data_IF_754606230512
#
_entry.id   IF_754606230512
#
_cell.length_a   1.000
_cell.length_b   1.000
_cell.length_c   1.000
_cell.angle_alpha   90.00
_cell.angle_beta   90.00
_cell.angle_gamma   90.00
#
_symmetry.space_group_name_H-M   'P 1'
#
loop_
_entity.id
_entity.type
_entity.pdbx_description
1 polymer ?
#
# COMPACT_ATOMS: atom_id res chain seq x y z
N UNK A 1 17.04 2.69 -31.58
CA UNK A 1 16.35 1.56 -30.87
C UNK A 1 15.33 1.94 -30.52
N UNK A 2 14.07 1.61 -30.61
CA UNK A 2 12.81 1.83 -29.86
C UNK A 2 12.89 2.58 -28.47
N UNK A 3 12.22 3.49 -27.73
CA UNK A 3 12.47 3.85 -26.54
C UNK A 3 11.33 2.51 -25.88
N UNK A 4 11.88 2.09 -24.63
CA UNK A 4 11.06 1.21 -23.67
C UNK A 4 10.13 1.67 -23.73
N UNK A 5 8.65 0.79 -23.38
CA UNK A 5 7.31 1.47 -22.93
C UNK A 5 7.41 1.73 -21.29
N UNK A 6 6.68 2.14 -20.67
CA UNK A 6 6.68 2.72 -19.35
C UNK A 6 5.10 3.19 -19.43
N UNK A 7 4.96 2.22 -17.98
CA UNK A 7 3.44 2.73 -17.62
C UNK A 7 3.59 3.41 -16.06
N UNK A 8 3.22 3.91 -15.58
CA UNK A 8 2.90 5.02 -14.54
C UNK A 8 1.91 4.11 -13.97
N UNK A 9 1.53 3.69 -13.09
CA UNK A 9 0.43 2.99 -12.26
C UNK A 9 0.11 3.60 -11.63
N UNK A 10 -1.65 4.44 -11.19
CA UNK A 10 -1.74 5.53 -9.94
C UNK A 10 -2.95 4.59 -9.90
N UNK A 11 -3.17 4.03 -8.41
CA UNK A 11 -4.45 3.39 -7.84
C UNK A 11 -5.03 4.84 -6.97
N UNK A 12 -6.14 5.14 -6.98
CA UNK A 12 -7.05 6.23 -6.67
C UNK A 12 -8.00 5.93 -5.87
N UNK A 13 -8.20 5.95 -4.77
CA UNK A 13 -9.92 6.15 -4.34
C UNK A 13 -10.14 6.90 -3.35
N UNK A 14 -10.93 7.99 -3.55
CA UNK A 14 -11.59 9.02 -2.54
C UNK A 14 -9.94 10.13 -2.58
N UNK A 15 -8.94 9.99 -3.26
CA UNK A 15 -8.01 11.29 -3.45
C UNK A 15 -7.68 12.33 -4.45
N UNK A 16 -9.20 12.43 -4.98
CA UNK A 16 -8.79 13.43 -5.82
C UNK A 16 -8.51 14.75 -6.10
N UNK A 17 -8.40 15.56 -4.79
CA UNK A 17 -7.69 16.44 -4.21
C UNK A 17 -6.22 16.60 -4.30
N UNK A 18 -5.46 15.33 -4.19
CA UNK A 18 -3.95 15.01 -4.29
C UNK A 18 -4.24 15.13 -5.88
N UNK A 19 -4.74 14.06 -6.51
CA UNK A 19 -4.74 13.58 -8.02
C UNK A 19 -4.86 15.27 -8.82
N UNK A 20 -5.85 16.29 -8.50
CA UNK A 20 -6.25 17.59 -8.85
C UNK A 20 -4.23 18.06 -9.24
N UNK A 21 -3.30 18.11 -8.49
CA UNK A 21 -2.44 18.50 -8.08
C UNK A 21 -1.13 17.52 -8.64
N UNK A 22 -1.15 16.65 -9.02
CA UNK A 22 -0.17 15.32 -9.15
C UNK A 22 -0.05 15.42 -10.88
N UNK A 23 -1.44 14.62 -11.03
CA UNK A 23 -1.77 14.28 -12.31
C UNK A 23 -1.17 15.84 -13.49
N UNK A 24 -1.53 16.85 -13.74
CA UNK A 24 -1.64 17.55 -14.65
C UNK A 24 0.12 18.23 -14.50
N UNK A 25 0.79 17.76 -13.14
CA UNK A 25 2.17 18.37 -13.70
C UNK A 25 2.86 16.75 -13.82
N UNK A 26 2.34 15.68 -13.58
CA UNK A 26 3.61 14.25 -14.13
C UNK A 26 3.16 14.20 -15.27
N UNK A 27 2.34 14.39 -15.95
CA UNK A 27 1.93 14.43 -17.44
C UNK A 27 2.74 15.47 -17.93
N UNK A 28 2.77 16.60 -17.62
CA UNK A 28 3.88 17.65 -18.26
C UNK A 28 5.27 17.56 -18.00
N UNK A 29 5.30 16.84 -17.20
CA UNK A 29 6.70 16.77 -16.17
C UNK A 29 7.65 15.44 -17.19
N UNK A 30 6.72 14.68 -18.26
CA UNK A 30 7.30 13.56 -18.89
C UNK A 30 6.78 13.70 -20.10
N UNK A 31 6.02 14.71 -20.70
CA UNK A 31 5.31 14.91 -21.72
C UNK A 31 6.80 14.44 -23.45
N UNK A 32 7.74 14.76 -22.78
CA UNK A 32 9.19 14.32 -24.09
C UNK A 32 9.36 12.81 -23.99
N UNK A 33 8.56 12.02 -22.98
CA UNK A 33 8.82 10.72 -23.53
C UNK A 33 7.86 10.33 -23.74
N UNK A 34 7.70 9.96 -25.73
CA UNK A 34 6.81 9.25 -26.25
C UNK A 34 6.50 8.02 -26.26
N UNK A 35 6.84 7.52 -25.67
CA UNK A 35 6.57 5.94 -25.44
C UNK A 35 5.96 6.16 -23.87
N UNK A 36 5.78 6.92 -23.35
CA UNK A 36 4.70 6.58 -21.90
C UNK A 36 3.43 6.49 -22.01
N UNK A 37 2.72 5.78 -20.71
CA UNK A 37 1.91 5.81 -20.38
C UNK A 37 1.00 5.78 -18.79
N UNK A 38 0.33 6.50 -18.67
CA UNK A 38 -0.13 6.92 -17.44
C UNK A 38 -1.86 6.21 -17.56
N UNK A 39 -1.40 5.01 -16.26
CA UNK A 39 -2.64 4.51 -16.18
C UNK A 39 -3.32 4.67 -14.66
N UNK A 40 -4.55 4.87 -15.03
CA UNK A 40 -5.10 5.51 -13.83
C UNK A 40 -6.38 4.64 -13.20
N UNK A 41 -6.40 3.93 -12.53
CA UNK A 41 -7.09 3.18 -11.55
C UNK A 41 -8.15 3.54 -10.57
N UNK A 42 -9.36 4.24 -10.84
CA UNK A 42 -10.04 4.48 -10.41
C UNK A 42 -10.95 3.41 -9.41
N UNK A 43 -10.59 3.10 -8.20
CA UNK A 43 -11.32 2.28 -7.26
C UNK A 43 -12.15 2.43 -6.68
N UNK A 44 -13.46 2.53 -7.33
CA UNK A 44 -14.66 3.08 -6.86
C UNK A 44 -15.31 4.40 -5.87
N UNK A 45 -14.10 5.49 -6.42
CA UNK A 45 -14.53 6.87 -5.72
C UNK A 45 -15.90 7.56 -5.74
N UNK A 46 -16.01 8.38 -4.96
CA UNK A 46 -16.84 8.59 -4.53
C UNK A 46 -16.95 10.16 -4.62
N UNK A 47 -15.92 10.70 -4.69
CA UNK A 47 -15.32 11.78 -4.36
C UNK A 47 -15.12 12.87 -5.68
N UNK A 48 -15.99 12.74 -7.49
CA UNK A 48 -15.80 13.17 -8.42
C UNK A 48 -15.30 12.64 -9.13
N UNK A 49 -14.11 11.70 -9.09
CA UNK A 49 -13.05 11.74 -9.88
C UNK A 49 -13.02 11.26 -11.27
N UNK A 50 -14.11 10.39 -11.45
CA UNK A 50 -14.49 10.55 -13.28
C UNK A 50 -15.17 11.40 -13.57
N UNK A 51 -15.93 12.08 -13.31
CA UNK A 51 -16.07 13.36 -13.80
C UNK A 51 -14.76 14.05 -13.78
N UNK A 52 -14.20 14.70 -13.07
CA UNK A 52 -13.43 15.03 -13.44
C UNK A 52 -11.93 15.02 -14.53
N UNK A 53 -11.57 13.68 -14.63
CA UNK A 53 -10.90 13.16 -15.47
C UNK A 53 -11.76 13.22 -16.92
N UNK A 54 -13.42 12.69 -17.03
CA UNK A 54 -13.85 13.02 -18.16
C UNK A 54 -13.78 14.23 -18.92
N UNK A 55 -14.26 15.16 -17.78
CA UNK A 55 -14.11 16.58 -17.90
C UNK A 55 -12.65 17.87 -18.66
N UNK A 56 -11.31 17.14 -18.65
CA UNK A 56 -10.07 17.78 -18.40
C UNK A 56 -9.18 16.91 -19.05
N UNK A 57 -8.91 15.85 -19.45
CA UNK A 57 -7.96 15.03 -20.14
C UNK A 57 -8.83 14.17 -21.49
N UNK A 58 -9.21 14.87 -22.06
CA UNK A 58 -10.18 13.96 -23.27
C UNK A 58 -8.67 14.09 -24.25
N UNK A 59 -7.77 15.31 -24.61
CA UNK A 59 -6.44 14.58 -25.44
C UNK A 59 -5.30 13.76 -24.92
N UNK A 60 -5.32 13.52 -23.41
CA UNK A 60 -4.60 12.85 -23.30
C UNK A 60 -5.40 11.26 -23.46
N UNK A 61 -6.36 10.95 -23.41
CA UNK A 61 -7.12 10.31 -23.55
C UNK A 61 -7.72 9.95 -24.48
N UNK A 62 -7.43 10.14 -26.07
CA UNK A 62 -7.48 10.02 -26.89
C UNK A 62 -6.28 9.55 -28.04
N UNK A 63 -5.41 10.02 -27.35
CA UNK A 63 -3.30 9.43 -27.84
C UNK A 63 -3.31 8.24 -26.67
N UNK A 64 -3.96 7.86 -25.90
CA UNK A 64 -3.61 6.70 -24.80
C UNK A 64 -2.51 7.46 -24.41
N UNK A 65 -2.17 8.40 -23.93
CA UNK A 65 -1.16 9.00 -22.89
C UNK A 65 -1.56 8.69 -21.53
N UNK A 66 -2.70 9.21 -21.02
CA UNK A 66 -3.96 8.80 -19.93
C UNK A 66 -4.48 7.77 -20.61
N UNK A 67 -4.40 6.40 -19.44
CA UNK A 67 -5.74 5.23 -19.79
C UNK A 67 -6.51 5.20 -18.49
N UNK A 68 -8.04 5.47 -18.94
CA UNK A 68 -8.47 5.41 -17.08
C UNK A 68 -9.50 4.09 -17.19
N UNK A 69 -9.10 3.29 -15.80
CA UNK A 69 -9.80 2.38 -15.90
C UNK A 69 -10.94 2.71 -14.35
N UNK A 70 -11.94 2.12 -13.93
CA UNK A 70 -12.86 1.72 -12.91
C UNK A 70 -13.38 0.70 -12.38
N UNK A 71 -13.39 0.14 -11.48
CA UNK A 71 -13.60 -1.03 -10.53
C UNK A 71 -15.14 -0.37 -10.06
N UNK A 72 -15.94 -0.98 -10.36
CA UNK A 72 -17.30 -1.20 -9.18
C UNK A 72 -17.42 -1.53 -8.19
N UNK A 73 -18.26 -1.75 -7.62
CA UNK A 73 -18.47 -2.24 -6.38
C UNK A 73 -18.10 -2.99 -5.07
N UNK A 74 -16.43 -2.17 -5.06
CA UNK A 74 -15.42 -2.44 -4.23
C UNK A 74 -15.91 -1.24 -3.22
N UNK A 75 -16.16 -1.93 -1.94
CA UNK A 75 -16.41 -0.54 -0.67
C UNK A 75 -15.37 -0.21 -0.12
N UNK A 76 -14.23 -1.10 0.14
CA UNK A 76 -13.31 -0.48 1.02
C UNK A 76 -11.38 -0.57 0.03
N UNK A 77 -10.45 0.15 0.09
CA UNK A 77 -9.64 0.03 -0.47
C UNK A 77 -9.27 -1.31 0.08
N UNK A 78 -8.22 -1.69 -0.80
CA UNK A 78 -6.87 -2.75 -1.13
C UNK A 78 -5.74 -2.92 -1.47
N UNK A 79 -5.17 -1.91 -0.84
CA UNK A 79 -3.66 -1.69 -1.34
C UNK A 79 -2.58 -3.02 -2.35
N UNK A 80 -3.09 -3.96 -1.73
CA UNK A 80 -2.16 -5.06 -2.87
C UNK A 80 -2.63 -5.34 -4.15
N UNK A 81 -4.18 -6.04 -3.87
CA UNK A 81 -5.49 -6.00 -5.29
C UNK A 81 -5.28 -4.88 -5.98
N UNK A 82 -5.47 -3.60 -5.52
CA UNK A 82 -5.55 -2.66 -6.37
C UNK A 82 -4.54 -2.71 -7.74
N UNK A 83 -3.19 -2.61 -7.12
CA UNK A 83 -1.74 -2.51 -7.25
C UNK A 83 -1.44 -3.92 -8.37
N UNK A 84 -1.81 -4.56 -8.10
CA UNK A 84 -1.94 -6.05 -9.14
C UNK A 84 -2.89 -5.53 -10.43
N UNK A 85 -4.31 -5.13 -9.70
CA UNK A 85 -5.08 -4.64 -10.92
C UNK A 85 -4.41 -3.66 -11.99
N UNK A 86 -4.10 -2.69 -11.53
CA UNK A 86 -3.64 -1.20 -12.18
C UNK A 86 -2.60 -1.84 -13.02
N UNK A 87 -1.51 -2.89 -12.42
CA UNK A 87 -0.34 -3.42 -13.37
C UNK A 87 -0.76 -4.57 -14.25
N UNK A 88 -2.07 -4.92 -14.18
CA UNK A 88 -2.58 -6.15 -15.12
C UNK A 88 -3.03 -5.19 -16.63
N UNK A 89 -3.49 -3.87 -15.93
CA UNK A 89 -4.15 -3.61 -16.80
C UNK A 89 -2.98 -2.26 -17.66
N UNK A 90 -1.89 -2.22 -17.23
CA UNK A 90 -0.93 -1.62 -17.97
C UNK A 90 -0.14 -2.39 -18.74
N UNK A 91 0.03 -1.77 -19.88
CA UNK A 91 0.91 -2.08 -21.52
C UNK A 91 2.50 -2.02 -21.79
N UNK A 92 3.52 -1.33 -20.78
CA UNK A 92 4.40 -1.31 -20.49
C UNK A 92 5.50 -1.96 -20.39
N UNK A 93 6.51 -2.14 -20.45
CA UNK A 93 7.61 -3.10 -19.93
C UNK A 93 7.78 -2.77 -19.22
N UNK A 94 8.40 -1.40 -19.10
CA UNK A 94 8.55 -1.31 -17.30
C UNK A 94 7.22 -0.87 -16.55
N UNK A 95 6.68 -0.68 -15.82
CA UNK A 95 5.69 -0.75 -14.91
C UNK A 95 6.84 -0.14 -13.58
N UNK A 96 5.81 1.48 -12.96
CA UNK A 96 6.58 2.17 -11.72
C UNK A 96 5.01 2.50 -11.00
N UNK A 97 5.13 1.97 -10.23
CA UNK A 97 3.67 2.47 -8.86
C UNK A 97 4.16 3.55 -8.61
N UNK A 98 2.70 4.58 -8.86
CA UNK A 98 2.99 5.97 -8.53
C UNK A 98 1.56 6.54 -7.64
N UNK A 99 2.01 6.71 -6.35
CA UNK A 99 0.85 6.82 -5.68
C UNK A 99 -0.38 8.55 -6.29
N UNK A 100 -1.18 8.29 -6.06
CA UNK A 100 -1.97 9.74 -6.15
C UNK A 100 -1.53 10.93 -5.71
N UNK A 101 -0.80 11.23 -5.11
CA UNK A 101 -0.02 11.95 -4.08
C UNK A 101 1.63 11.95 -4.42
N UNK A 102 2.23 11.48 -5.43
CA UNK A 102 3.29 11.82 -5.84
C UNK A 102 3.74 12.87 -6.60
N UNK A 103 4.66 12.94 -6.48
CA UNK A 103 5.00 14.08 -8.17
C UNK A 103 6.06 12.76 -8.35
N UNK A 104 6.23 12.79 -9.91
CA UNK A 104 7.35 12.08 -10.76
C UNK A 104 8.34 12.84 -10.85
N UNK A 105 8.46 14.01 -11.06
CA UNK A 105 9.25 14.87 -11.42
C UNK A 105 9.80 14.87 -12.73
N UNK A 106 10.42 16.09 -12.96
CA UNK A 106 10.84 16.32 -14.98
C UNK A 106 11.74 15.42 -15.13
N UNK A 107 11.40 14.75 -16.86
CA UNK A 107 12.38 13.64 -17.16
C UNK A 107 12.66 11.91 -16.53
N UNK A 108 11.30 11.82 -15.57
CA UNK A 108 11.99 10.90 -14.67
C UNK A 108 11.51 9.51 -15.62
N UNK A 109 10.37 9.56 -16.76
CA UNK A 109 10.59 8.21 -17.43
C UNK A 109 11.42 8.16 -18.19
N UNK A 110 12.17 8.92 -18.61
CA UNK A 110 14.04 9.37 -19.56
C UNK A 110 14.68 8.43 -18.61
N UNK A 111 15.03 9.21 -17.05
CA UNK A 111 15.81 8.56 -16.70
C UNK A 111 15.48 7.08 -15.85
N UNK A 112 14.20 6.50 -15.86
CA UNK A 112 13.93 4.94 -15.64
C UNK A 112 14.09 4.00 -16.89
N UNK A 113 14.19 4.38 -18.03
CA UNK A 113 14.24 4.14 -19.36
C UNK A 113 15.46 4.13 -19.86
N UNK A 114 16.58 5.41 -19.39
CA UNK A 114 18.30 4.57 -19.22
C UNK A 114 18.45 4.09 -18.36
N UNK A 115 18.12 3.51 -17.31
CA UNK A 115 18.72 2.36 -16.36
C UNK A 115 18.03 1.05 -16.95
N UNK A 116 17.42 1.14 -17.85
CA UNK A 116 16.51 -0.33 -18.65
C UNK A 116 16.80 -1.10 -19.25
N UNK A 117 17.58 0.34 -19.84
CA UNK A 117 18.16 0.05 -21.43
C UNK A 117 19.99 -0.59 -20.93
N UNK A 118 20.22 -0.35 -19.79
CA UNK A 118 21.47 -0.49 -19.74
C UNK A 118 21.45 -1.63 -18.62
N UNK A 119 20.52 -2.02 -18.02
CA UNK A 119 20.40 -3.56 -17.02
C UNK A 119 18.98 -3.88 -16.91
N UNK A 120 19.15 -4.98 -17.45
CA UNK A 120 17.96 -5.64 -17.70
C UNK A 120 17.08 -6.76 -16.66
N UNK A 121 17.53 -6.52 -15.27
CA UNK A 121 17.32 -7.75 -14.37
C UNK A 121 17.30 -7.02 -12.75
N UNK A 122 16.56 -5.43 -12.68
CA UNK A 122 16.93 -4.60 -11.64
C UNK A 122 15.39 -4.09 -11.91
N UNK A 123 15.47 -3.39 -10.58
CA UNK A 123 14.16 -3.16 -9.96
C UNK A 123 14.97 -1.37 -9.14
N UNK A 124 13.95 -0.40 -9.33
CA UNK A 124 14.51 0.77 -8.33
C UNK A 124 13.40 0.61 -7.81
N UNK A 125 13.68 1.34 -6.91
CA UNK A 125 13.11 1.73 -5.93
C UNK A 125 13.74 2.88 -4.44
N UNK A 126 12.90 3.27 -3.67
CA UNK A 126 12.91 4.75 -2.34
C UNK A 126 13.33 3.81 -1.31
N UNK A 127 12.85 2.83 -1.28
CA UNK A 127 13.50 1.86 -0.17
C UNK A 127 14.60 1.79 0.50
N UNK A 128 15.15 2.21 1.17
CA UNK A 128 16.54 1.87 2.02
C UNK A 128 17.44 2.65 1.58
N UNK A 129 17.25 3.74 0.94
CA UNK A 129 17.95 4.90 0.33
C UNK A 129 18.51 5.53 1.56
N UNK A 130 19.99 6.15 0.95
CA UNK A 130 20.49 6.89 1.92
C UNK A 130 19.67 8.36 2.61
N UNK A 131 19.03 8.40 1.38
CA UNK A 131 17.95 9.76 1.94
C UNK A 131 16.80 9.70 2.81
N UNK A 132 16.96 10.42 4.20
CA UNK A 132 16.20 10.20 5.31
C UNK A 132 14.22 10.64 5.33
N UNK A 133 14.12 10.99 4.46
CA UNK A 133 12.79 11.51 4.77
C UNK A 133 12.35 11.79 2.73
N UNK A 134 11.68 10.52 2.52
CA UNK A 134 10.78 10.75 1.21
C UNK A 134 9.37 9.94 1.37
N UNK A 135 8.10 10.52 1.21
CA UNK A 135 6.90 9.79 0.88
C UNK A 135 6.13 9.48 -0.27
N UNK A 136 7.51 9.02 -0.47
CA UNK A 136 7.29 8.14 -2.29
C UNK A 136 7.57 6.60 -2.09
N UNK A 137 7.61 5.93 -0.69
CA UNK A 137 8.01 4.97 -0.75
C UNK A 137 7.36 4.01 -1.33
N UNK A 138 6.06 4.19 -1.90
CA UNK A 138 5.13 2.76 -2.75
C UNK A 138 5.78 3.07 -4.50
N UNK A 139 6.73 4.33 -4.63
CA UNK A 139 7.37 3.82 -5.40
C UNK A 139 8.54 3.11 -6.08
N UNK A 140 8.16 1.93 -6.60
CA UNK A 140 8.73 0.82 -7.20
C UNK A 140 8.85 0.73 -8.99
N UNK A 141 10.50 1.20 -9.70
CA UNK A 141 9.84 0.36 -11.15
C UNK A 141 10.65 -0.34 -11.42
N UNK A 142 9.69 -1.58 -12.52
CA UNK A 142 10.79 -3.05 -12.38
C UNK A 142 9.85 -3.17 -13.78
N UNK A 143 10.42 -4.49 -14.39
CA UNK A 143 9.49 -5.06 -15.58
C UNK A 143 8.48 -5.74 -15.60
N UNK A 144 7.46 -5.78 -15.81
CA UNK A 144 6.23 -6.13 -15.99
C UNK A 144 6.41 -7.32 -15.98
N UNK A 145 7.33 -8.05 -16.78
CA UNK A 145 7.81 -9.63 -16.53
C UNK A 145 8.06 -10.24 -15.46
N UNK A 146 9.07 -9.35 -14.41
CA UNK A 146 9.52 -9.48 -13.54
C UNK A 146 8.46 -9.63 -12.30
N UNK A 147 7.55 -8.62 -11.98
CA UNK A 147 5.89 -8.37 -11.31
C UNK A 147 5.23 -9.94 -12.00
N UNK A 148 4.93 -10.08 -12.76
CA UNK A 148 4.36 -11.41 -13.40
C UNK A 148 4.47 -12.67 -12.78
N UNK A 149 6.28 -12.83 -13.18
CA UNK A 149 6.68 -14.03 -12.52
C UNK A 149 6.61 -14.30 -10.86
N UNK A 150 6.77 -13.05 -10.33
CA UNK A 150 6.72 -13.19 -8.82
C UNK A 150 5.59 -13.22 -8.13
N UNK A 151 4.59 -13.17 -9.02
CA UNK A 151 3.17 -13.05 -8.25
C UNK A 151 2.08 -12.05 -8.48
N UNK A 152 3.36 -10.85 -8.49
CA UNK A 152 2.87 -9.47 -8.17
C UNK A 152 2.74 -9.52 -6.58
N UNK A 153 1.84 -8.51 -6.03
CA UNK A 153 2.00 -8.17 -4.38
C UNK A 153 1.07 -9.29 -3.61
N UNK A 154 1.73 -9.62 -2.22
CA UNK A 154 0.72 -10.60 -1.67
C UNK A 154 -0.56 -10.21 -1.59
N UNK A 155 -2.20 -10.66 -2.16
CA UNK A 155 -3.13 -10.46 -1.70
C UNK A 155 -3.57 -10.78 -0.61
N UNK A 156 -2.78 -11.66 0.38
CA UNK A 156 -3.04 -11.81 2.01
C UNK A 156 -3.27 -10.53 2.20
N UNK A 157 -2.28 -9.53 2.42
CA UNK A 157 -1.76 -8.63 2.69
C UNK A 157 -2.73 -7.40 2.04
N UNK A 158 -4.20 -7.02 3.31
CA UNK A 158 -4.79 -6.66 2.83
C UNK A 158 -5.13 -5.06 3.29
N UNK A 159 -3.63 -4.33 4.46
CA UNK A 159 -3.62 -3.40 5.06
C UNK A 159 -2.89 -2.54 4.71
N UNK A 160 -2.64 -1.56 5.10
CA UNK A 160 -1.22 0.00 4.52
C UNK A 160 0.05 -0.73 5.51
N UNK A 161 1.06 -0.91 4.34
CA UNK A 161 2.30 -0.80 5.20
C UNK A 161 2.99 -2.26 4.83
N UNK A 162 4.40 -2.34 4.24
CA UNK A 162 4.68 -3.41 4.37
C UNK A 162 4.77 -4.49 3.68
N UNK A 163 3.67 -4.25 2.08
CA UNK A 163 3.30 -5.02 1.08
C UNK A 163 4.47 -4.41 -0.06
N UNK A 164 5.31 -3.47 0.10
CA UNK A 164 6.21 -2.76 -0.31
C UNK A 164 7.05 -3.70 -0.52
N UNK A 165 7.94 -3.77 0.69
CA UNK A 165 8.77 -4.73 1.73
C UNK A 165 8.71 -5.73 1.46
N UNK A 166 7.58 -6.45 1.21
CA UNK A 166 7.44 -7.87 0.66
C UNK A 166 7.91 -7.96 -0.40
N UNK A 167 7.34 -7.63 -2.01
CA UNK A 167 7.19 -7.74 -3.19
C UNK A 167 8.72 -6.93 -2.74
N UNK A 168 9.77 -6.24 -2.54
CA UNK A 168 11.26 -5.50 -2.56
C UNK A 168 12.21 -7.10 -2.14
N UNK A 169 11.55 -7.77 -1.32
CA UNK A 169 12.22 -8.90 -0.76
C UNK A 169 12.16 -10.12 -1.45
N UNK A 170 10.91 -10.40 -2.15
CA UNK A 170 10.90 -10.90 -3.29
C UNK A 170 11.03 -11.15 -4.80
N UNK A 171 11.49 -9.66 -5.22
CA UNK A 171 12.14 -9.64 -6.22
C UNK A 171 13.63 -9.73 -6.44
N UNK A 172 14.47 -9.29 -4.85
CA UNK A 172 15.74 -9.84 -4.64
C UNK A 172 16.31 -10.93 -4.23
N UNK A 173 15.33 -12.17 -3.36
CA UNK A 173 15.31 -13.51 -3.38
C UNK A 173 15.17 -14.14 -4.58
N UNK A 174 14.35 -13.80 -5.57
CA UNK A 174 14.46 -13.82 -7.63
C UNK A 174 15.54 -13.22 -8.47
N UNK A 175 16.36 -13.25 -7.86
CA UNK A 175 17.76 -12.33 -8.48
C UNK A 175 17.43 -11.53 -9.45
N UNK A 176 16.60 -10.23 -8.56
CA UNK A 176 16.18 -9.11 -9.54
C UNK A 176 17.09 -8.31 -8.40
N UNK A 177 18.13 -7.36 -9.26
CA UNK A 177 18.76 -6.69 -8.11
C UNK A 177 18.20 -4.90 -7.70
N UNK A 178 18.44 -4.11 -6.80
CA UNK A 178 18.12 -3.11 -6.24
C UNK A 178 18.97 -2.43 -7.30
N UNK A 179 18.14 -1.34 -7.56
CA UNK A 179 18.77 0.46 -7.58
C UNK A 179 17.67 1.20 -7.35
N UNK A 180 18.66 2.52 -6.57
CA UNK A 180 18.30 3.22 -6.00
C UNK A 180 17.78 4.55 -6.46
N UNK A 181 16.48 4.68 -6.28
CA UNK A 181 16.02 6.38 -6.73
C UNK A 181 16.64 7.31 -5.42
N UNK A 182 17.48 7.94 -6.15
CA UNK A 182 18.09 8.71 -4.96
C UNK A 182 17.97 10.75 -5.60
N UNK A 183 17.64 10.49 -6.68
CA UNK A 183 17.73 11.91 -7.18
C UNK A 183 16.44 12.81 -6.48
N UNK A 184 16.64 13.84 -5.57
CA UNK A 184 15.74 14.31 -5.03
C UNK A 184 14.61 14.93 -6.09
N UNK A 185 14.71 15.42 -6.91
CA UNK A 185 13.91 15.92 -8.25
C UNK A 185 12.80 14.86 -8.13
N UNK A 186 13.00 13.42 -8.24
CA UNK A 186 12.03 12.62 -8.27
C UNK A 186 11.10 12.05 -6.82
N UNK A 187 11.53 12.82 -5.99
CA UNK A 187 11.59 12.53 -4.65
C UNK A 187 10.53 13.67 -3.73
N UNK A 188 9.47 14.11 -4.29
CA UNK A 188 8.49 14.69 -4.11
C UNK A 188 6.76 13.81 -3.76
N UNK A 189 6.28 14.47 -2.74
CA UNK A 189 4.92 14.54 -2.70
C UNK A 189 4.08 15.19 -0.97
N UNK A 190 2.98 15.28 -2.03
CA UNK A 190 2.37 16.09 -1.01
C UNK A 190 1.94 15.40 0.14
N UNK A 191 2.69 15.82 1.40
CA UNK A 191 2.47 15.65 2.82
C UNK A 191 1.01 15.50 3.35
N UNK A 192 0.59 14.45 4.43
CA UNK A 192 -0.84 14.17 4.95
C UNK A 192 -0.93 13.37 5.78
N UNK A 193 -1.55 13.06 7.02
CA UNK A 193 -1.73 12.35 8.06
C UNK A 193 -1.42 11.01 7.99
N UNK A 194 -1.18 10.21 8.91
CA UNK A 194 -1.72 8.62 8.83
C UNK A 194 -2.90 8.04 9.02
N UNK A 195 -4.09 9.34 9.63
CA UNK A 195 -5.40 9.04 9.13
C UNK A 195 -5.57 9.10 7.61
N UNK A 196 -5.33 9.76 6.98
CA UNK A 196 -5.44 9.71 5.55
C UNK A 196 -5.28 8.33 4.74
N UNK A 197 -4.46 7.81 4.97
CA UNK A 197 -4.01 6.68 4.69
C UNK A 197 -4.82 5.46 5.17
N UNK A 198 -5.56 5.56 5.59
CA UNK A 198 -6.31 4.37 6.31
C UNK A 198 -7.91 4.88 6.32
N UNK A 199 -7.91 5.86 6.36
CA UNK A 199 -9.69 6.11 5.60
C UNK A 199 -10.45 5.53 5.09
N UNK A 200 -10.08 5.04 4.16
CA UNK A 200 -10.84 3.87 2.84
C UNK A 200 -10.75 2.88 3.13
N UNK A 201 -9.71 2.16 4.20
CA UNK A 201 -9.91 1.18 4.49
C UNK A 201 -11.13 0.51 5.06
N UNK A 202 -11.29 -0.85 5.60
CA UNK A 202 -12.44 -1.41 6.47
C UNK A 202 -12.41 -0.81 7.61
N UNK A 203 -11.31 -1.33 8.41
CA UNK A 203 -10.68 -0.98 9.98
C UNK A 203 -10.88 0.62 10.20
N UNK A 204 -10.16 1.08 9.17
CA UNK A 204 -10.62 2.84 9.34
C UNK A 204 -11.94 3.13 9.39
N UNK A 205 -12.61 2.58 8.51
CA UNK A 205 -14.15 2.88 8.53
C UNK A 205 -14.94 2.65 9.49
N UNK A 206 -14.76 1.19 10.11
CA UNK A 206 -15.53 0.45 10.88
C UNK A 206 -14.65 0.94 12.12
N UNK A 207 -13.69 1.16 12.95
CA UNK A 207 -13.20 1.14 14.44
C UNK A 207 -14.32 2.11 14.99
N UNK A 208 -14.99 1.79 16.15
CA UNK A 208 -15.95 1.92 17.09
C UNK A 208 -15.01 2.72 18.32
N UNK A 209 -14.54 1.29 18.86
CA UNK A 209 -13.73 1.68 19.63
C UNK A 209 -12.36 1.32 20.03
N UNK A 210 -11.32 1.63 21.15
CA UNK A 210 -10.32 1.04 21.24
C UNK A 210 -10.32 1.47 22.57
N UNK A 211 -9.83 -0.13 22.99
CA UNK A 211 -9.04 0.09 24.60
C UNK A 211 -8.12 -0.96 24.78
N UNK A 212 -7.26 -0.41 25.93
CA UNK A 212 -6.11 -1.08 26.42
C UNK A 212 -5.99 -1.11 27.62
N UNK A 213 -5.33 -2.15 27.15
CA UNK A 213 -4.34 -2.90 29.46
C UNK A 213 -3.35 -2.98 29.09
N UNK A 214 -2.57 -2.07 30.13
CA UNK A 214 -1.33 -2.42 30.66
C UNK A 214 -0.81 -3.52 31.07
N UNK A 215 0.47 -4.48 30.59
CA UNK A 215 0.67 -5.72 31.50
C UNK A 215 2.17 -5.62 31.76
N UNK A 216 2.92 -4.75 31.19
CA UNK A 216 4.42 -4.50 31.45
C UNK A 216 4.67 -3.57 31.11
N UNK A 217 6.24 -2.85 31.81
CA UNK A 217 6.92 -1.23 31.22
C UNK A 217 7.01 -1.29 29.65
N UNK A 218 6.71 -2.99 28.68
CA UNK A 218 7.25 -2.69 28.04
C UNK A 218 5.93 -3.38 26.92
N UNK A 219 5.10 -3.62 27.78
CA UNK A 219 3.84 -4.52 26.79
C UNK A 219 2.67 -3.83 27.26
N UNK A 220 1.18 -4.00 26.58
CA UNK A 220 0.23 -3.41 26.26
C UNK A 220 -0.64 -4.72 25.57
N UNK A 221 -2.19 -4.85 26.35
CA UNK A 221 -3.27 -5.34 25.10
C UNK A 221 -3.80 -4.26 24.58
N UNK A 222 -4.17 -4.76 23.23
CA UNK A 222 -5.27 -3.75 22.38
C UNK A 222 -6.07 -4.84 21.64
N UNK A 223 -7.06 -3.55 22.45
CA UNK A 223 -8.54 -4.34 21.79
C UNK A 223 -9.61 -3.43 21.03
N UNK A 224 -9.19 -3.62 19.66
CA UNK A 224 -10.57 -2.55 18.61
C UNK A 224 -11.39 -3.33 18.40
N UNK A 225 -12.36 -2.49 18.40
CA UNK A 225 -14.30 -2.69 18.45
C UNK A 225 -14.58 -2.59 17.57
N UNK A 226 -15.26 -2.75 16.44
CA UNK A 226 -15.31 -2.42 14.77
C UNK A 226 -17.40 -2.43 15.11
N UNK A 227 -18.08 -1.89 14.34
CA UNK A 227 -19.26 -1.50 13.86
C UNK A 227 -19.95 -2.96 13.74
N UNK A 228 -19.44 -3.10 13.11
CA UNK A 228 -19.46 -4.69 12.35
C UNK A 228 -19.86 -5.69 13.32
N UNK A 229 -19.77 -5.05 14.90
CA UNK A 229 -20.11 -6.59 16.17
C UNK A 229 -18.31 -7.12 16.00
N UNK A 230 -17.75 -7.12 15.04
CA UNK A 230 -16.17 -7.51 15.17
C UNK A 230 -15.09 -6.88 16.44
N UNK A 231 -14.21 -8.38 16.71
CA UNK A 231 -12.61 -7.50 17.48
C UNK A 231 -11.59 -7.75 16.84
N UNK A 232 -10.62 -6.69 17.10
CA UNK A 232 -9.07 -7.62 17.43
C UNK A 232 -8.43 -7.45 18.27
N UNK A 233 -7.73 -8.62 19.09
CA UNK A 233 -7.10 -8.19 20.07
C UNK A 233 -5.40 -8.76 19.86
N UNK A 234 -4.31 -8.20 20.42
CA UNK A 234 -3.14 -8.44 20.31
C UNK A 234 -2.69 -7.94 21.50
N UNK A 235 -1.07 -8.84 22.01
CA UNK A 235 -0.37 -8.22 22.96
C UNK A 235 0.82 -6.92 22.05
N UNK A 236 0.54 -5.31 22.13
CA UNK A 236 1.97 -4.96 21.27
C UNK A 236 2.99 -4.74 22.19
N UNK A 237 4.17 -5.01 21.81
CA UNK A 237 5.42 -5.20 22.76
C UNK A 237 6.17 -3.88 22.24
N UNK A 238 6.48 -3.40 22.99
CA UNK A 238 8.01 -2.24 22.59
C UNK A 238 9.60 -3.06 22.96
N UNK A 239 9.85 -3.42 21.73
CA UNK A 239 11.31 -4.40 21.80
C UNK A 239 12.32 -3.71 22.28
N UNK A 240 12.15 -2.33 21.52
CA UNK A 240 13.38 -1.39 22.79
C UNK A 240 13.61 -1.82 24.64
N UNK A 241 12.06 -1.32 25.10
CA UNK A 241 12.33 -1.84 25.84
C UNK A 241 12.45 -3.08 26.80
N UNK A 242 11.65 -3.91 25.92
CA UNK A 242 11.76 -5.24 26.34
C UNK A 242 13.53 -5.79 26.51
N UNK A 243 14.16 -5.59 25.28
CA UNK A 243 15.35 -5.74 25.45
C UNK A 243 16.47 -5.18 26.78
N UNK A 244 15.89 -4.23 26.95
CA UNK A 244 16.52 -3.97 28.41
C UNK A 244 16.23 -4.03 30.02
N UNK A 245 15.00 -4.47 29.70
CA UNK A 245 14.17 -4.66 30.85
C UNK A 245 14.56 -6.35 31.04
N UNK A 246 14.22 -7.23 30.06
CA UNK A 246 14.15 -8.55 29.66
C UNK A 246 15.81 -9.42 30.03
N UNK A 247 16.25 -10.20 31.11
CA UNK A 247 17.45 -10.37 31.07
C UNK A 247 17.87 -11.99 30.31
N UNK A 248 17.06 -12.16 29.79
CA UNK A 248 16.74 -13.17 28.56
C UNK A 248 15.89 -13.02 27.86
N UNK A 249 16.90 -12.97 26.48
CA UNK A 249 16.23 -12.12 25.19
C UNK A 249 16.34 -13.79 24.44
N UNK A 250 15.10 -13.86 23.32
CA UNK A 250 14.89 -15.31 23.30
C UNK A 250 15.46 -15.31 21.90
N UNK A 251 16.26 -16.53 21.01
CA UNK A 251 17.22 -16.47 20.22
C UNK A 251 16.97 -15.52 19.16
N UNK A 252 15.37 -15.95 19.03
CA UNK A 252 14.81 -15.73 17.88
C UNK A 252 14.07 -14.33 17.90
N UNK A 253 14.43 -13.65 18.70
CA UNK A 253 14.00 -11.93 18.75
C UNK A 253 14.81 -10.95 18.02
N UNK A 254 13.84 -10.29 17.19
CA UNK A 254 14.05 -9.06 16.29
C UNK A 254 14.16 -8.28 16.63
N UNK A 255 15.06 -7.46 16.76
CA UNK A 255 15.65 -5.97 16.88
C UNK A 255 15.13 -4.72 15.55
N UNK A 256 14.75 -5.05 14.63
CA UNK A 256 14.76 -4.64 13.49
C UNK A 256 13.62 -3.49 13.53
N UNK A 257 12.42 -3.91 14.39
CA UNK A 257 11.85 -3.18 14.47
C UNK A 257 10.86 -2.54 15.92
N UNK A 258 10.42 -1.64 16.09
CA UNK A 258 10.46 -0.98 18.07
C UNK A 258 8.96 -1.69 18.56
N UNK A 259 8.87 -1.75 17.58
CA UNK A 259 7.14 -2.52 18.08
C UNK A 259 6.80 -3.84 17.59
N UNK A 260 5.93 -4.61 18.09
CA UNK A 260 5.53 -6.20 17.71
C UNK A 260 4.67 -6.36 18.28
N UNK A 261 3.67 -7.56 17.98
CA UNK A 261 2.96 -8.11 18.88
C UNK A 261 3.90 -9.57 19.11
N UNK A 262 3.15 -10.13 20.75
CA UNK A 262 2.96 -10.94 21.42
C UNK A 262 2.56 -12.35 20.52
N UNK A 263 1.38 -12.12 20.13
CA UNK A 263 1.38 -13.24 19.42
C UNK A 263 1.36 -13.33 17.44
N UNK A 264 1.42 -14.79 17.00
CA UNK A 264 1.48 -15.06 15.88
C UNK A 264 0.36 -14.22 14.83
N UNK A 265 -0.70 -13.77 15.35
CA UNK A 265 -1.58 -12.95 14.31
C UNK A 265 -2.44 -12.22 15.36
N UNK A 266 -3.42 -11.20 15.19
CA UNK A 266 -4.64 -10.72 15.83
C UNK A 266 -5.58 -11.53 15.91
N UNK A 267 -5.99 -11.66 17.09
CA UNK A 267 -6.68 -13.17 17.62
C UNK A 267 -8.29 -12.18 17.58
N UNK A 268 -8.92 -12.58 16.71
CA UNK A 268 -10.56 -12.20 16.07
C UNK A 268 -11.28 -12.99 17.17
N UNK A 269 -11.80 -12.10 17.40
CA UNK A 269 -13.78 -12.44 18.17
C UNK A 269 -14.96 -11.25 17.95
N UNK A 270 -15.47 -11.25 18.89
CA UNK A 270 -17.15 -10.43 18.21
C UNK A 270 -17.23 -9.97 19.46
N UNK A 271 -17.96 -9.33 20.09
CA UNK A 271 -19.07 -8.21 20.86
C UNK A 271 -20.22 -7.37 20.32
N UNK A 272 -20.88 -7.90 21.45
CA UNK A 272 -22.43 -7.02 21.12
C UNK A 272 -22.71 -5.77 22.54
N UNK A 273 -23.61 -5.04 21.67
CA UNK A 273 -24.18 -4.32 22.43
C UNK A 273 -24.94 -4.19 23.79
N UNK A 274 -25.65 -5.52 24.13
CA UNK A 274 -26.47 -5.70 24.67
C UNK A 274 -26.31 -6.80 25.66
N UNK A 275 -25.35 -7.57 25.83
CA UNK A 275 -24.39 -8.32 26.43
C UNK A 275 -24.97 -9.65 26.11
N UNK A 276 -23.97 -11.10 26.73
CA UNK A 276 -22.81 -11.03 26.98
C UNK A 276 -21.71 -11.84 26.03
N UNK A 277 -21.18 -10.68 25.93
CA UNK A 277 -19.31 -10.59 25.97
C UNK A 277 -19.40 -9.14 26.85
N UNK A 278 -19.94 -9.49 28.39
CA UNK A 278 -19.64 -8.06 28.91
C UNK A 278 -18.86 -6.99 28.89
N UNK A 279 -18.58 -6.04 28.96
CA UNK A 279 -17.79 -4.70 28.82
C UNK A 279 -16.96 -5.41 30.63
N UNK A 280 -17.74 -5.87 31.49
CA UNK A 280 -16.99 -6.34 33.00
C UNK A 280 -16.55 -7.03 32.78
N UNK A 281 -16.19 -8.04 31.74
CA UNK A 281 -15.54 -9.07 31.35
C UNK A 281 -13.96 -8.50 31.71
N UNK A 282 -13.32 -7.21 30.53
CA UNK A 282 -12.77 -5.83 30.16
C UNK A 282 -12.43 -5.27 32.11
N UNK A 283 -12.75 -5.89 32.95
CA UNK A 283 -12.85 -4.74 34.51
C UNK A 283 -11.13 -4.31 34.30
N UNK A 284 -10.27 -4.73 33.16
CA UNK A 284 -8.78 -4.03 33.33
C UNK A 284 -8.53 -2.99 32.15
N UNK A 285 -9.65 -3.34 31.16
CA UNK A 285 -8.91 -2.24 30.34
C UNK A 285 -9.58 -0.84 30.30
N UNK A 286 -8.66 -0.19 29.45
CA UNK A 286 -9.67 1.34 29.45
C UNK A 286 -9.44 1.88 28.30
N UNK A 287 -10.69 2.59 27.73
CA UNK A 287 -11.04 3.26 26.54
C UNK A 287 -10.34 4.21 26.23
N UNK A 288 -9.33 4.29 25.04
CA UNK A 288 -8.24 5.10 24.64
C UNK A 288 -9.08 6.21 23.98
N UNK A 289 -9.76 7.48 24.59
CA UNK A 289 -10.29 8.56 24.05
C UNK A 289 -9.55 9.38 23.27
N UNK A 290 -8.11 9.50 23.53
CA UNK A 290 -7.40 10.28 22.65
C UNK A 290 -7.17 9.79 20.98
N UNK A 291 -7.87 10.92 20.27
CA UNK A 291 -7.80 10.63 18.71
C UNK A 291 -6.48 10.39 17.91
N UNK A 292 -5.73 11.20 18.75
CA UNK A 292 -3.56 10.76 17.94
C UNK A 292 -3.74 9.32 18.36
N UNK A 293 -3.94 9.12 19.55
CA UNK A 293 -3.40 7.60 19.66
C UNK A 293 -4.39 6.02 19.64
N UNK A 294 -5.61 7.08 19.10
CA UNK A 294 -6.50 5.95 18.03
C UNK A 294 -6.13 6.03 16.66
N UNK A 295 -6.00 6.98 16.44
CA UNK A 295 -4.75 7.04 14.77
C UNK A 295 -3.51 6.16 15.11
N UNK A 296 -2.85 6.10 15.78
CA UNK A 296 -1.53 5.55 15.58
C UNK A 296 -1.68 4.11 16.00
N UNK A 297 -2.76 3.92 16.93
CA UNK A 297 -2.94 2.40 16.86
C UNK A 297 -3.91 1.59 16.27
N UNK A 298 -4.31 2.30 14.81
CA UNK A 298 -4.71 1.93 13.79
C UNK A 298 -3.73 1.67 13.03
N UNK A 299 -2.99 2.35 12.83
CA UNK A 299 -1.69 2.79 12.25
C UNK A 299 -0.88 1.69 12.12
N UNK A 300 -0.32 0.89 13.33
CA UNK A 300 0.40 0.27 14.04
C UNK A 300 -0.48 -1.33 13.91
N UNK A 301 -1.59 -1.57 13.97
CA UNK A 301 -2.63 -2.62 13.63
C UNK A 301 -2.44 -3.07 12.48
N UNK A 302 -2.74 -1.66 10.99
CA UNK A 302 -2.61 -2.25 9.61
C UNK A 302 -1.05 -2.74 9.22
N UNK A 303 0.02 -1.84 10.12
CA UNK A 303 1.50 -2.32 9.54
C UNK A 303 1.88 -3.56 9.98
N UNK A 304 1.27 -3.55 10.93
CA UNK A 304 1.68 -5.30 11.76
C UNK A 304 1.23 -6.13 10.89
N UNK A 305 -0.48 -6.05 10.64
CA UNK A 305 -1.26 -7.22 9.60
C UNK A 305 -0.97 -7.56 8.05
N UNK A 306 -0.18 -6.78 7.90
CA UNK A 306 0.69 -6.89 6.49
C UNK A 306 2.64 -7.54 6.94
N UNK A 307 2.81 -6.76 8.30
CA UNK A 307 4.46 -7.13 8.49
C UNK A 307 4.49 -8.94 8.69
N UNK A 308 3.86 -9.44 9.67
CA UNK A 308 3.45 -10.88 9.73
C UNK A 308 3.52 -11.79 8.80
N UNK A 309 2.41 -11.29 7.44
CA UNK A 309 2.37 -12.08 6.33
C UNK A 309 4.21 -12.33 5.70
N UNK A 310 4.89 -10.54 5.52
CA UNK A 310 6.17 -10.32 5.47
C UNK A 310 7.52 -11.31 5.98
N UNK A 311 7.03 -11.32 7.04
CA UNK A 311 7.79 -12.13 8.22
C UNK A 311 7.70 -13.77 7.88
N UNK A 312 6.29 -14.01 7.82
CA UNK A 312 6.70 -15.56 7.36
C UNK A 312 6.94 -16.33 5.82
N UNK A 313 6.98 -15.14 5.14
CA UNK A 313 7.11 -14.98 3.58
C UNK A 313 9.14 -15.13 3.43
N UNK A 314 9.25 -14.05 4.29
CA UNK A 314 10.40 -14.12 4.43
C UNK A 314 11.70 -15.48 5.20
N UNK A 315 11.07 -15.80 6.04
CA UNK A 315 11.10 -17.07 6.96
C UNK A 315 11.27 -18.32 6.05
N UNK A 316 9.94 -18.33 5.73
CA UNK A 316 9.84 -19.37 4.48
C UNK A 316 10.48 -19.53 2.64
N UNK A 317 11.45 -18.42 2.90
CA UNK A 317 12.24 -18.05 1.44
C UNK A 317 11.00 -17.70 0.09
N UNK A 318 10.15 -17.82 0.58
CA UNK A 318 8.91 -17.71 -0.72
C UNK A 318 9.28 -16.51 -1.61
N UNK A 319 9.52 -16.54 -2.84
CA UNK A 319 10.07 -15.63 -3.77
C UNK A 319 8.84 -15.27 -4.90
N UNK A 320 7.93 -16.46 -4.84
CA UNK A 320 6.91 -16.35 -6.00
C UNK A 320 5.26 -16.44 -5.01
N UNK A 321 4.42 -15.35 -4.94
CA UNK A 321 3.38 -15.44 -4.40
C UNK A 321 1.70 -16.74 -5.26
N UNK A 322 0.96 -16.80 -4.85
CA UNK A 322 -0.68 -16.88 -5.43
C UNK A 322 -1.05 -16.59 -5.37
N UNK A 323 -2.19 -15.58 -6.05
CA UNK A 323 -3.22 -14.76 -5.79
C UNK A 323 -4.54 -15.93 -5.98
N UNK A 324 -5.27 -15.47 -5.01
CA UNK A 324 -6.70 -16.19 -5.57
C UNK A 324 -7.45 -15.44 -6.54
N UNK A 325 -7.72 -15.59 -7.89
CA UNK A 325 -8.40 -14.87 -8.48
C UNK A 325 -9.66 -14.56 -7.94
N UNK A 326 -10.14 -13.15 -7.59
CA UNK A 326 -11.07 -12.80 -6.61
C UNK A 326 -11.99 -11.45 -7.31
N UNK A 327 -12.96 -12.14 -8.35
CA UNK A 327 -13.56 -11.14 -9.35
C UNK A 327 -14.19 -9.81 -7.64
N UNK A 328 -13.76 -8.58 -7.92
CA UNK A 328 -14.23 -7.71 -6.94
C UNK A 328 -15.00 -7.06 -7.08
N UNK A 329 -15.27 -6.81 -8.45
CA UNK A 329 -16.52 -6.14 -9.36
C UNK A 329 -16.30 -5.98 -10.72
N UNK A 330 -17.10 -5.11 -11.47
CA UNK A 330 -17.13 -5.03 -13.17
C UNK A 330 -15.70 -3.76 -13.44
N UNK A 331 -14.87 -4.30 -14.56
CA UNK A 331 -14.36 -3.38 -14.64
C UNK A 331 -14.14 -2.63 -16.09
N UNK A 332 -14.08 -1.67 -15.80
CA UNK A 332 -14.35 -0.41 -17.55
C UNK A 332 -13.54 0.28 -17.79
N UNK A 333 -13.28 0.60 -18.78
CA UNK A 333 -12.05 1.29 -19.70
C UNK A 333 -12.60 2.50 -20.11
N UNK A 334 -11.91 3.60 -20.18
CA UNK A 334 -12.55 5.08 -20.63
C UNK A 334 -14.13 4.91 -21.13
N UNK A 335 -14.63 4.97 -19.83
CA UNK A 335 -15.99 5.07 -19.58
C UNK A 335 -17.23 4.98 -20.30
N UNK A 336 -16.72 3.44 -20.96
CA UNK A 336 -17.45 2.61 -21.16
C UNK A 336 -18.75 2.48 -20.58
N UNK A 337 -19.60 1.94 -21.33
CA UNK A 337 -20.73 0.77 -20.21
C UNK A 337 -20.89 -0.35 -20.34
N UNK A 338 -19.90 -1.05 -21.21
CA UNK A 338 -19.83 -2.18 -21.29
C UNK A 338 -18.45 -2.64 -20.19
N UNK A 339 -18.23 -3.36 -19.30
CA UNK A 339 -17.29 -4.06 -18.47
C UNK A 339 -16.34 -5.00 -19.46
N UNK A 340 -15.27 -4.55 -19.17
CA UNK A 340 -14.17 -5.96 -19.77
C UNK A 340 -14.27 -7.21 -19.43
N UNK A 341 -14.12 -8.01 -20.21
CA UNK A 341 -14.19 -8.98 -19.35
C UNK A 341 -12.56 -9.18 -19.32
N UNK A 342 -12.51 -9.59 -17.79
CA UNK A 342 -10.99 -9.47 -16.94
C UNK A 342 -10.91 -10.91 -16.36
#
# INVERSE_FOLDING_TARGET
>A
MSNIKISFCTTCMNRLSYLKQTLPKNLADNMDYENLEFVLLDYNSSDGLEEYIKSNYSEFLSTGRLVYFKIDSVQFYDWSHSRNLVVSLATGDVICNIDADNFTGAGFATYVSEIFKEMSNVFLTTYYTSMKKNDVLGRICMLKKSFVKIGGYDERMKHYGFEDIDLIYRLKRSGVEKVDIDNPSFLNAIQHSNKERMLNSKEGFYLKELYIRYITPYSSELLFLFQDNTTKLATMVNNFLFSKLEPEIPLNFSFQYNFSIQEDSWTSGAWQTDGPTNISDFKSFYKLESKQLREDALFFFHQISNRLIMEENTEKGISVVKNKTTKKGSLYRNFSHTPLLV
#
